data_IF_955376077059
#
_entry.id   IF_955376077059
#
_cell.length_a   1.000
_cell.length_b   1.000
_cell.length_c   1.000
_cell.angle_alpha   90.00
_cell.angle_beta   90.00
_cell.angle_gamma   90.00
#
_symmetry.space_group_name_H-M   'P 1'
#
loop_
_entity.id
_entity.type
_entity.pdbx_description
1 polymer ?
#
# COMPACT_ATOMS: atom_id res chain seq x y z
N UNK A 1 35.33 -61.88 -14.49
CA UNK A 1 35.76 -60.31 -13.69
C UNK A 1 33.99 -59.35 -14.19
N UNK A 2 33.05 -59.67 -13.35
CA UNK A 2 31.42 -58.91 -13.70
C UNK A 2 32.18 -57.51 -13.43
N UNK A 3 32.04 -56.14 -14.28
CA UNK A 3 32.30 -54.71 -13.71
C UNK A 3 30.56 -54.42 -13.71
N UNK A 4 30.40 -53.97 -12.44
CA UNK A 4 28.88 -53.60 -11.89
C UNK A 4 29.41 -51.95 -12.47
N UNK A 5 28.24 -51.77 -13.20
CA UNK A 5 28.30 -49.76 -13.71
C UNK A 5 26.99 -49.28 -12.94
N UNK A 6 27.59 -48.72 -11.66
CA UNK A 6 26.98 -48.04 -10.94
C UNK A 6 26.12 -46.31 -11.48
N UNK A 7 25.21 -46.79 -11.97
CA UNK A 7 24.09 -45.35 -12.98
C UNK A 7 24.20 -44.69 -11.47
N UNK A 8 24.60 -43.42 -11.18
CA UNK A 8 24.03 -42.16 -10.37
C UNK A 8 23.35 -41.90 -11.28
N UNK A 9 21.96 -41.49 -10.89
CA UNK A 9 20.82 -40.64 -11.31
C UNK A 9 20.78 -39.47 -10.27
N UNK A 10 20.98 -38.40 -11.04
CA UNK A 10 21.57 -36.91 -10.40
C UNK A 10 20.00 -36.46 -10.84
N UNK A 11 19.23 -36.65 -9.35
CA UNK A 11 18.00 -36.15 -9.28
C UNK A 11 17.99 -34.72 -9.21
N UNK A 12 18.09 -33.53 -10.06
CA UNK A 12 18.00 -32.55 -9.85
C UNK A 12 16.39 -32.59 -9.82
N UNK A 13 16.29 -31.81 -8.17
CA UNK A 13 15.00 -30.96 -7.92
C UNK A 13 15.73 -29.66 -8.37
N UNK A 14 14.67 -29.52 -9.63
CA UNK A 14 14.51 -28.10 -10.13
C UNK A 14 13.43 -27.45 -9.07
N UNK A 15 14.32 -26.59 -7.89
CA UNK A 15 13.85 -25.50 -7.07
C UNK A 15 13.43 -24.57 -8.59
N UNK A 16 12.47 -24.05 -8.62
CA UNK A 16 12.21 -22.93 -9.23
C UNK A 16 12.73 -21.83 -8.00
N UNK A 17 14.23 -21.44 -8.36
CA UNK A 17 14.27 -20.08 -7.67
C UNK A 17 13.42 -19.35 -7.59
N UNK A 18 13.23 -18.94 -6.91
CA UNK A 18 12.32 -17.12 -5.87
C UNK A 18 13.92 -16.59 -6.22
N UNK A 19 14.12 -15.76 -6.98
CA UNK A 19 15.26 -14.94 -6.97
C UNK A 19 14.98 -13.69 -6.14
N UNK A 20 15.01 -14.60 -4.92
CA UNK A 20 15.25 -13.34 -3.78
C UNK A 20 16.97 -12.36 -3.85
N UNK A 21 16.43 -11.31 -4.49
CA UNK A 21 17.33 -10.44 -4.73
C UNK A 21 17.43 -9.40 -3.01
N UNK A 22 18.54 -10.64 -2.11
CA UNK A 22 18.97 -10.27 -1.24
C UNK A 22 19.84 -8.72 -0.95
N UNK A 23 18.61 -7.54 -0.95
CA UNK A 23 19.01 -6.38 0.03
C UNK A 23 20.04 -7.30 1.33
N UNK A 24 21.26 -7.00 1.55
CA UNK A 24 21.79 -7.65 2.46
C UNK A 24 21.83 -6.88 3.45
N UNK A 25 20.97 -7.03 4.43
CA UNK A 25 20.66 -6.01 6.00
C UNK A 25 21.13 -7.71 6.30
N UNK A 26 22.67 -7.75 6.40
CA UNK A 26 23.32 -8.75 7.56
C UNK A 26 23.09 -8.99 8.68
N UNK A 27 21.88 -9.84 9.29
CA UNK A 27 21.90 -10.35 10.51
C UNK A 27 21.31 -8.96 11.62
N UNK A 28 20.50 -8.32 11.31
CA UNK A 28 19.81 -7.68 12.57
C UNK A 28 19.11 -8.57 12.67
N UNK A 29 19.36 -9.25 14.22
CA UNK A 29 18.54 -9.81 15.01
C UNK A 29 17.80 -8.83 15.80
N UNK A 30 16.16 -8.81 14.70
CA UNK A 30 14.84 -8.22 15.80
C UNK A 30 14.68 -8.39 17.64
N UNK A 31 14.72 -7.23 17.74
CA UNK A 31 14.38 -7.17 19.02
C UNK A 31 13.15 -7.86 19.18
N UNK A 32 12.99 -9.00 20.39
CA UNK A 32 12.33 -10.15 20.62
C UNK A 32 10.88 -8.99 21.96
N UNK A 33 9.90 -9.10 21.44
CA UNK A 33 8.50 -8.24 22.11
C UNK A 33 7.58 -9.00 22.58
N UNK A 34 7.14 -9.10 23.95
CA UNK A 34 6.25 -9.62 24.45
C UNK A 34 5.03 -8.94 24.64
N UNK A 35 3.57 -9.34 24.09
CA UNK A 35 2.70 -8.91 24.32
C UNK A 35 1.67 -9.10 25.93
N UNK A 36 1.01 -8.47 26.27
CA UNK A 36 0.52 -8.35 27.45
C UNK A 36 -0.93 -7.56 27.37
N UNK A 37 -1.81 -8.41 27.67
CA UNK A 37 -3.08 -7.67 27.68
C UNK A 37 -3.77 -7.24 29.30
N UNK A 38 -3.71 -6.32 29.73
CA UNK A 38 -4.23 -6.04 30.80
C UNK A 38 -5.82 -5.54 31.16
N UNK A 39 -6.43 -5.47 29.98
CA UNK A 39 -8.02 -5.39 30.02
C UNK A 39 -8.75 -6.30 31.08
N UNK A 40 -9.09 -5.73 32.15
CA UNK A 40 -10.59 -5.97 32.92
C UNK A 40 -11.84 -5.67 32.50
N UNK A 41 -12.28 -4.85 32.14
CA UNK A 41 -13.40 -5.00 32.16
C UNK A 41 -13.98 -3.70 30.51
N UNK A 42 -13.69 -4.82 29.65
CA UNK A 42 -14.67 -4.15 27.92
C UNK A 42 -15.64 -4.89 27.55
N UNK A 43 -16.67 -4.12 27.04
CA UNK A 43 -17.94 -4.84 26.99
C UNK A 43 -18.00 -5.54 25.58
N UNK A 44 -17.25 -5.69 25.38
CA UNK A 44 -17.60 -6.57 23.61
C UNK A 44 -16.06 -7.49 23.56
N UNK A 45 -16.20 -8.72 24.14
CA UNK A 45 -15.08 -9.78 23.70
C UNK A 45 -14.49 -10.39 22.42
N UNK A 46 -15.63 -9.84 21.33
CA UNK A 46 -15.24 -10.01 19.95
C UNK A 46 -14.04 -8.85 20.30
N UNK A 47 -14.43 -7.55 19.78
CA UNK A 47 -13.67 -6.38 20.23
C UNK A 47 -12.10 -6.81 20.78
N UNK A 48 -12.44 -7.86 22.05
CA UNK A 48 -11.12 -7.67 22.77
C UNK A 48 -10.41 -8.63 22.21
N UNK A 49 -10.78 -9.79 21.88
CA UNK A 49 -10.14 -10.59 20.59
C UNK A 49 -9.54 -10.58 19.39
N UNK A 50 -10.27 -9.64 19.08
CA UNK A 50 -9.72 -9.17 17.54
C UNK A 50 -8.66 -7.75 17.57
N UNK A 51 -8.79 -7.45 18.52
CA UNK A 51 -7.62 -6.53 18.96
C UNK A 51 -6.40 -7.03 19.39
N UNK A 52 -6.40 -7.93 20.59
CA UNK A 52 -5.36 -8.99 20.48
C UNK A 52 -4.39 -8.73 19.19
N UNK A 53 -5.34 -10.06 18.26
CA UNK A 53 -4.89 -10.46 17.22
C UNK A 53 -4.08 -9.14 16.05
N UNK A 54 -4.79 -8.18 16.26
CA UNK A 54 -4.61 -6.33 15.64
C UNK A 54 -3.00 -6.27 16.28
N UNK A 55 -3.06 -6.31 17.33
CA UNK A 55 -1.74 -5.71 17.74
C UNK A 55 -0.32 -6.19 17.58
N UNK A 56 -0.62 -7.46 17.44
CA UNK A 56 0.52 -8.60 17.20
C UNK A 56 1.06 -8.37 15.82
N UNK A 57 -0.39 -8.31 14.97
CA UNK A 57 -0.52 -8.32 13.45
C UNK A 57 0.27 -6.96 13.10
N UNK A 58 0.15 -6.15 13.26
CA UNK A 58 0.76 -4.09 13.42
C UNK A 58 2.09 -4.32 13.85
N UNK A 59 2.90 -5.19 14.65
CA UNK A 59 4.16 -5.36 15.21
C UNK A 59 4.83 -6.15 14.39
N UNK A 60 3.72 -7.15 13.83
CA UNK A 60 4.82 -7.99 12.54
C UNK A 60 5.44 -7.37 11.23
N UNK A 61 3.64 -6.27 10.83
CA UNK A 61 3.48 -5.84 9.28
C UNK A 61 4.87 -4.70 9.81
N UNK A 62 5.31 -4.07 10.97
CA UNK A 62 6.10 -3.06 10.89
C UNK A 62 7.06 -3.53 11.24
N UNK A 63 7.17 -4.68 10.98
CA UNK A 63 8.79 -5.63 10.51
C UNK A 63 9.93 -4.89 11.75
N UNK A 64 9.64 -4.32 12.71
CA UNK A 64 11.15 -4.26 13.91
C UNK A 64 10.89 -4.71 15.01
N UNK A 65 10.47 -5.80 15.24
CA UNK A 65 10.25 -6.57 16.56
C UNK A 65 10.38 -8.37 15.85
N UNK A 66 10.55 -8.88 16.81
CA UNK A 66 9.97 -10.46 16.62
C UNK A 66 9.10 -10.45 17.62
N UNK A 67 7.64 -10.88 17.45
CA UNK A 67 6.71 -10.87 18.31
C UNK A 67 6.80 -12.08 18.46
N UNK A 68 6.45 -12.53 19.95
CA UNK A 68 6.93 -13.73 20.70
C UNK A 68 5.03 -14.20 20.83
N UNK A 69 5.50 -15.31 20.42
CA UNK A 69 3.63 -15.74 20.22
C UNK A 69 3.03 -16.21 21.74
N UNK A 70 1.66 -16.00 21.54
CA UNK A 70 0.89 -15.42 22.60
C UNK A 70 0.98 -14.28 23.41
N UNK A 71 -0.89 -14.05 24.07
CA UNK A 71 -0.85 -12.81 24.47
C UNK A 71 -1.14 -13.29 26.40
N UNK A 72 -0.30 -12.64 26.83
CA UNK A 72 -0.18 -12.74 28.24
C UNK A 72 -1.26 -12.17 29.07
N UNK A 73 -2.22 -12.49 29.75
CA UNK A 73 -3.20 -11.44 30.63
C UNK A 73 -1.98 -10.98 32.06
N UNK A 74 -2.38 -9.92 32.51
CA UNK A 74 -1.50 -9.48 33.57
C UNK A 74 -2.72 -8.15 33.78
N UNK A 75 -2.51 -6.91 34.69
CA UNK A 75 -2.96 -5.95 35.40
C UNK A 75 -1.96 -5.11 34.75
N UNK A 76 -2.34 -3.54 34.69
CA UNK A 76 -1.67 -2.58 33.72
C UNK A 76 -0.55 -2.14 34.63
N UNK A 77 -0.29 -2.47 35.74
CA UNK A 77 0.77 -1.77 36.25
C UNK A 77 1.52 -2.81 37.29
N UNK A 78 1.46 -4.05 36.89
CA UNK A 78 2.01 -5.42 37.31
C UNK A 78 3.71 -4.59 36.96
N UNK A 79 4.18 -5.54 38.46
CA UNK A 79 5.83 -5.48 37.91
C UNK A 79 6.24 -6.64 36.71
N UNK A 80 7.06 -6.54 36.34
CA UNK A 80 7.28 -7.92 35.30
C UNK A 80 7.45 -8.66 35.80
N UNK A 81 7.11 -10.25 36.07
CA UNK A 81 7.37 -11.51 36.57
C UNK A 81 8.65 -12.03 36.18
N UNK A 82 9.19 -12.80 36.96
CA UNK A 82 9.99 -13.62 36.76
C UNK A 82 10.24 -14.60 35.45
N UNK A 83 8.73 -15.11 35.12
CA UNK A 83 8.43 -16.02 34.06
C UNK A 83 8.86 -15.31 32.74
N UNK A 84 8.76 -13.48 32.94
CA UNK A 84 9.15 -12.65 31.51
C UNK A 84 10.21 -13.28 31.12
N UNK A 85 11.27 -13.12 32.24
CA UNK A 85 12.58 -13.46 31.88
C UNK A 85 13.40 -14.93 31.03
N UNK A 86 12.18 -15.91 31.57
CA UNK A 86 12.58 -17.00 30.72
C UNK A 86 12.20 -17.09 29.27
N UNK A 87 11.27 -16.17 28.54
CA UNK A 87 11.00 -16.09 26.74
C UNK A 87 12.13 -14.60 26.53
N UNK A 88 12.83 -14.57 27.38
CA UNK A 88 13.94 -13.33 26.65
C UNK A 88 13.18 -12.35 25.67
N UNK A 89 12.12 -11.76 26.31
CA UNK A 89 11.75 -10.68 25.47
C UNK A 89 12.77 -9.41 25.58
N UNK A 90 13.19 -8.59 24.65
CA UNK A 90 13.64 -7.23 24.89
C UNK A 90 12.72 -5.96 25.43
N UNK A 91 11.64 -6.41 24.71
CA UNK A 91 10.88 -5.24 25.23
C UNK A 91 9.21 -6.27 25.47
N UNK A 92 8.50 -5.61 26.31
CA UNK A 92 7.35 -6.14 26.78
C UNK A 92 6.14 -4.87 26.30
N UNK A 93 5.35 -4.97 25.88
CA UNK A 93 4.47 -4.30 24.79
C UNK A 93 3.38 -4.86 25.86
N UNK A 94 2.88 -3.15 26.92
CA UNK A 94 1.26 -3.84 27.97
C UNK A 94 0.34 -2.65 27.37
N UNK A 95 -0.61 -3.33 27.11
CA UNK A 95 -1.95 -2.96 26.83
C UNK A 95 -3.41 -2.82 27.68
N UNK A 96 -4.01 -1.86 27.41
CA UNK A 96 -5.64 -2.01 28.36
C UNK A 96 -6.48 -1.40 27.91
N UNK A 97 -7.80 -1.70 27.18
CA UNK A 97 -9.09 -1.59 26.49
C UNK A 97 -10.21 -0.97 27.63
N UNK A 98 -10.36 -0.01 27.29
CA UNK A 98 -11.24 0.38 28.11
C UNK A 98 -12.55 0.64 27.20
N UNK A 99 -13.20 1.36 27.85
CA UNK A 99 -14.66 2.09 27.00
C UNK A 99 -16.12 1.58 27.31
N UNK A 100 -17.11 2.22 26.59
CA UNK A 100 -18.97 1.59 26.70
C UNK A 100 -18.87 2.14 25.29
N UNK A 101 -20.40 2.49 25.33
CA UNK A 101 -21.18 2.52 24.31
C UNK A 101 -20.94 3.46 23.13
N UNK A 102 -19.82 4.47 23.58
CA UNK A 102 -19.88 5.80 22.58
C UNK A 102 -18.24 6.03 22.53
N UNK A 103 -17.37 5.05 23.08
CA UNK A 103 -16.05 4.94 22.41
C UNK A 103 -15.31 4.15 23.10
N UNK A 104 -14.47 3.77 22.19
CA UNK A 104 -13.07 2.58 22.88
C UNK A 104 -11.53 3.77 22.85
N UNK A 105 -11.30 3.48 24.24
CA UNK A 105 -10.16 3.83 24.33
C UNK A 105 -9.06 2.88 24.40
N UNK A 106 -7.73 3.02 24.52
CA UNK A 106 -6.44 2.20 24.67
C UNK A 106 -5.96 3.27 25.17
N UNK A 107 -5.26 2.28 26.69
CA UNK A 107 -3.68 2.41 27.07
C UNK A 107 -2.89 1.91 26.59
N UNK A 108 -1.69 2.28 25.95
CA UNK A 108 -0.13 1.26 25.83
C UNK A 108 1.03 1.97 26.43
N UNK A 109 1.53 0.85 27.36
CA UNK A 109 3.47 1.11 27.50
C UNK A 109 4.39 0.44 26.84
N UNK A 110 5.06 0.47 26.86
CA UNK A 110 5.95 0.22 26.07
C UNK A 110 7.29 -0.66 27.57
N UNK A 111 7.85 -1.34 27.59
CA UNK A 111 8.52 -1.43 28.84
C UNK A 111 9.99 -2.47 28.26
N UNK A 112 11.23 -1.91 28.12
CA UNK A 112 11.93 -2.46 28.54
C UNK A 112 12.22 -3.22 29.42
N UNK A 113 13.05 -4.64 29.43
CA UNK A 113 13.30 -5.75 30.24
C UNK A 113 14.72 -5.53 30.97
N UNK A 114 15.38 -4.98 30.46
CA UNK A 114 16.98 -4.66 31.14
C UNK A 114 17.24 -3.73 32.33
N UNK A 115 16.27 -2.99 31.97
CA UNK A 115 15.99 -2.22 33.60
C UNK A 115 14.33 -2.21 33.80
N UNK A 116 13.42 -2.46 32.96
CA UNK A 116 11.93 -2.33 33.54
C UNK A 116 12.14 -0.70 33.93
N UNK A 117 12.30 -0.05 32.79
CA UNK A 117 11.85 1.53 32.29
C UNK A 117 10.80 1.78 31.47
N UNK A 118 9.78 2.53 31.28
CA UNK A 118 8.85 2.72 30.46
C UNK A 118 9.84 3.68 29.43
N UNK A 119 9.95 3.06 28.15
CA UNK A 119 10.52 3.47 26.90
C UNK A 119 9.02 4.55 26.36
N UNK A 120 7.81 4.14 26.51
CA UNK A 120 6.72 4.73 25.69
C UNK A 120 5.53 4.37 26.23
N UNK A 121 4.65 5.94 26.61
CA UNK A 121 3.29 5.27 27.18
C UNK A 121 2.42 6.28 26.85
N UNK A 122 1.35 5.68 26.07
CA UNK A 122 0.12 6.52 25.55
C UNK A 122 -1.14 6.33 25.69
N UNK A 123 -2.20 7.35 25.85
CA UNK A 123 -3.81 6.70 25.60
C UNK A 123 -4.24 7.56 24.51
N UNK A 124 -4.76 6.13 24.04
CA UNK A 124 -6.06 6.72 22.26
C UNK A 124 -7.05 6.63 22.84
N UNK A 125 -7.58 7.50 22.23
CA UNK A 125 -9.44 7.17 22.22
C UNK A 125 -10.29 7.14 20.76
N UNK A 126 -11.25 6.65 20.87
CA UNK A 126 -12.14 6.34 19.25
C UNK A 126 -13.32 6.61 19.15
N UNK A 127 -13.93 7.57 19.08
CA UNK A 127 -15.44 7.76 19.11
C UNK A 127 -16.25 7.09 18.29
N UNK A 128 -15.55 6.60 16.72
CA UNK A 128 -16.68 5.65 15.53
C UNK A 128 -15.88 4.37 15.93
N UNK A 129 -16.87 3.81 17.13
CA UNK A 129 -16.53 2.09 17.45
C UNK A 129 -15.80 1.13 16.36
N UNK A 130 -16.67 1.61 14.95
CA UNK A 130 -16.22 0.79 13.62
C UNK A 130 -14.89 0.92 13.91
N UNK A 131 -13.68 1.62 14.12
CA UNK A 131 -12.26 2.48 13.68
C UNK A 131 -11.67 2.14 14.29
N UNK A 132 -12.30 1.34 15.19
CA UNK A 132 -11.10 0.27 17.03
C UNK A 132 -9.57 0.17 16.32
N UNK A 133 -9.70 -0.66 14.88
CA UNK A 133 -8.17 -0.64 14.85
C UNK A 133 -7.51 0.22 14.19
N UNK A 134 -7.46 1.68 14.21
CA UNK A 134 -6.69 2.34 13.97
C UNK A 134 -5.86 3.00 15.31
N UNK A 135 -6.83 2.25 16.43
CA UNK A 135 -5.95 2.51 17.91
C UNK A 135 -4.85 1.75 18.06
N UNK A 136 -5.04 0.26 17.36
CA UNK A 136 -3.92 -0.38 17.32
C UNK A 136 -2.34 0.43 16.28
N UNK A 137 -2.76 0.62 15.15
CA UNK A 137 -2.25 0.83 14.20
C UNK A 137 -1.32 2.44 14.70
N UNK A 138 -2.46 3.09 15.25
CA UNK A 138 -1.66 4.55 15.99
C UNK A 138 -0.61 4.35 17.17
N UNK A 139 -0.81 3.30 17.83
CA UNK A 139 0.25 2.70 18.98
C UNK A 139 1.44 2.37 18.12
N UNK A 140 1.55 1.26 17.42
CA UNK A 140 2.39 1.15 17.19
C UNK A 140 2.96 1.82 16.08
N UNK A 141 2.93 2.74 15.29
CA UNK A 141 3.40 3.84 14.59
C UNK A 141 4.25 4.63 15.61
N UNK A 142 3.52 5.21 16.80
CA UNK A 142 4.11 6.03 17.28
C UNK A 142 5.39 5.66 18.25
N UNK A 143 5.11 4.17 18.70
CA UNK A 143 6.20 3.07 19.90
C UNK A 143 6.98 3.04 18.08
N UNK A 144 7.14 2.95 16.93
CA UNK A 144 8.23 2.91 16.24
C UNK A 144 8.67 4.62 15.72
N UNK A 145 7.76 5.65 15.85
CA UNK A 145 8.84 6.54 15.91
C UNK A 145 9.32 7.28 17.28
N UNK A 146 8.83 7.15 18.32
CA UNK A 146 9.64 6.95 19.38
C UNK A 146 11.00 6.01 19.53
N UNK A 147 11.27 5.29 19.04
CA UNK A 147 11.73 4.07 19.01
C UNK A 147 12.90 4.54 17.62
N UNK A 148 12.70 5.79 16.83
CA UNK A 148 13.37 5.74 15.53
C UNK A 148 13.84 4.93 15.20
N UNK A 149 12.53 3.96 14.87
CA UNK A 149 12.49 2.72 13.79
C UNK A 149 12.01 3.18 12.36
N UNK A 150 12.57 2.19 11.61
CA UNK A 150 11.86 2.42 9.99
C UNK A 150 10.38 2.99 10.36
N UNK A 151 10.16 4.20 9.50
CA UNK A 151 8.60 4.49 9.49
C UNK A 151 7.75 4.11 8.97
N UNK A 152 6.38 3.89 10.20
CA UNK A 152 5.12 3.02 9.91
C UNK A 152 3.72 3.93 9.26
N UNK A 153 3.95 5.13 9.88
CA UNK A 153 3.02 5.88 9.68
C UNK A 153 1.68 5.74 8.74
N UNK A 154 2.41 5.21 8.10
CA UNK A 154 1.00 5.34 6.98
C UNK A 154 0.06 3.76 7.39
N UNK A 155 0.33 2.99 8.55
CA UNK A 155 -0.96 2.28 9.51
C UNK A 155 -1.81 2.60 9.62
N UNK A 156 -1.65 4.23 10.46
CA UNK A 156 -2.21 4.87 10.93
C UNK A 156 -3.25 6.13 9.30
N UNK A 157 -2.99 5.30 8.26
CA UNK A 157 -3.75 6.35 7.37
C UNK A 157 -4.90 5.14 6.72
N UNK A 158 -5.85 6.07 6.15
CA UNK A 158 -6.46 5.08 5.58
C UNK A 158 -6.20 4.43 3.84
N UNK A 159 -6.56 3.44 3.28
CA UNK A 159 -6.51 3.22 2.09
C UNK A 159 -7.98 3.62 1.31
N UNK A 160 -7.91 4.11 0.24
CA UNK A 160 -8.85 4.07 -0.90
C UNK A 160 -9.57 2.97 -1.89
N UNK A 161 -10.18 2.10 -1.72
CA UNK A 161 -10.19 1.44 -2.94
C UNK A 161 -11.47 1.31 -3.83
N UNK A 162 -11.19 1.21 -5.09
CA UNK A 162 -12.66 0.75 -6.21
C UNK A 162 -13.06 -0.77 -6.12
N UNK A 163 -13.78 -1.21 -5.66
CA UNK A 163 -14.49 -2.14 -6.01
C UNK A 163 -15.48 -2.79 -7.28
N UNK A 164 -15.30 -3.51 -7.86
CA UNK A 164 -16.60 -3.79 -8.69
C UNK A 164 -17.30 -4.61 -7.71
N UNK A 165 -18.89 -4.08 -8.11
CA UNK A 165 -20.11 -4.63 -7.49
C UNK A 165 -20.44 -5.72 -8.32
N UNK A 166 -21.03 -5.32 -9.71
CA UNK A 166 -21.63 -6.23 -10.99
C UNK A 166 -20.53 -5.01 -12.29
N UNK A 167 -21.23 -6.22 -13.57
CA UNK A 167 -20.68 -5.12 -14.99
C UNK A 167 -21.18 -3.74 -14.85
N UNK A 168 -20.00 -2.59 -15.10
CA UNK A 168 -20.84 -1.83 -15.24
C UNK A 168 -21.07 -0.66 -13.97
N UNK A 169 -20.39 -1.30 -13.02
CA UNK A 169 -21.04 -0.85 -11.37
C UNK A 169 -19.45 -0.88 -10.42
N UNK A 170 -19.22 -0.23 -9.90
CA UNK A 170 -17.91 -0.17 -8.77
C UNK A 170 -18.45 0.96 -7.77
N UNK A 171 -18.06 0.58 -6.33
CA UNK A 171 -18.37 1.50 -4.96
C UNK A 171 -16.61 1.98 -4.66
N UNK A 172 -16.78 2.87 -4.05
CA UNK A 172 -15.38 3.12 -3.24
C UNK A 172 -15.70 3.39 -1.93
N UNK A 173 -14.61 2.33 -1.35
CA UNK A 173 -14.70 2.01 -0.07
C UNK A 173 -12.84 3.00 0.69
N UNK A 174 -13.57 3.75 2.05
CA UNK A 174 -12.07 3.63 2.97
C UNK A 174 -11.73 2.99 3.91
N UNK A 175 -11.02 2.14 3.92
CA UNK A 175 -10.42 1.29 5.00
C UNK A 175 -9.25 1.31 5.60
N UNK A 176 -9.05 0.52 7.13
CA UNK A 176 -7.74 0.36 7.34
C UNK A 176 -7.08 -0.79 5.85
N UNK A 177 -5.58 -0.88 6.63
CA UNK A 177 -4.82 -1.77 5.51
C UNK A 177 -5.21 -3.05 5.74
N UNK A 178 -5.81 -3.30 6.77
CA UNK A 178 -5.82 -4.66 7.18
C UNK A 178 -7.47 -5.60 6.30
N UNK A 179 -7.99 -3.99 6.38
CA UNK A 179 -9.77 -4.57 5.39
C UNK A 179 -10.32 -4.60 6.98
N UNK A 180 -9.97 -4.82 8.25
CA UNK A 180 -10.91 -4.88 9.23
C UNK A 180 -12.27 -3.73 9.43
N UNK A 181 -11.50 -2.42 9.30
CA UNK A 181 -12.64 -1.44 9.23
C UNK A 181 -12.75 -1.14 7.36
N UNK A 182 -14.20 -1.07 7.30
CA UNK A 182 -14.69 -1.01 5.74
C UNK A 182 -15.59 0.29 5.68
N UNK A 183 -15.92 1.18 5.53
CA UNK A 183 -16.70 1.99 4.86
C UNK A 183 -16.99 2.74 2.98
N UNK A 184 -17.87 2.32 2.88
CA UNK A 184 -18.52 2.45 2.06
C UNK A 184 -19.03 3.78 1.37
N UNK A 185 -18.27 5.17 0.86
CA UNK A 185 -18.58 5.92 0.62
C UNK A 185 -19.12 6.54 -0.49
N UNK A 186 -18.91 6.03 -1.87
CA UNK A 186 -20.17 6.10 -2.65
C UNK A 186 -20.17 4.70 -3.34
N UNK A 187 -22.04 5.00 -3.88
CA UNK A 187 -22.21 3.35 -4.52
C UNK A 187 -22.86 4.01 -5.63
N UNK A 188 -23.68 2.88 -6.52
CA UNK A 188 -24.23 3.12 -7.69
C UNK A 188 -23.64 4.14 -8.72
N UNK A 189 -23.61 3.19 -10.15
CA UNK A 189 -22.62 3.34 -11.01
C UNK A 189 -21.06 3.30 -11.10
N UNK A 190 -20.33 3.55 -11.75
CA UNK A 190 -19.27 3.37 -12.30
C UNK A 190 -17.98 4.35 -11.40
N UNK A 191 -17.80 3.92 -9.80
CA UNK A 191 -17.20 4.62 -9.62
C UNK A 191 -15.97 4.24 -9.54
N UNK A 192 -14.58 5.00 -9.90
CA UNK A 192 -13.13 3.41 -10.65
C UNK A 192 -12.06 5.17 -10.11
N UNK A 193 -10.69 4.35 -9.95
CA UNK A 193 -9.73 5.30 -9.93
C UNK A 193 -9.78 6.36 -8.66
N UNK A 194 -9.97 5.99 -7.71
CA UNK A 194 -10.13 6.49 -6.19
C UNK A 194 -8.33 7.20 -6.42
N UNK A 195 -7.66 8.59 -6.11
CA UNK A 195 -6.73 9.31 -5.45
C UNK A 195 -6.90 10.03 -4.40
N UNK A 196 -5.91 9.82 -3.44
CA UNK A 196 -6.15 11.07 -2.58
C UNK A 196 -5.95 12.00 -2.88
N UNK A 197 -6.54 13.15 -2.74
CA UNK A 197 -6.52 14.72 -2.72
C UNK A 197 -4.89 15.26 -1.84
N UNK A 198 -4.97 14.65 -0.93
CA UNK A 198 -3.90 15.53 0.29
C UNK A 198 -3.44 14.33 0.96
N UNK A 199 -2.79 14.85 1.87
CA UNK A 199 -1.60 13.25 2.75
C UNK A 199 -2.79 13.26 4.11
N UNK A 200 -3.50 14.42 4.30
CA UNK A 200 -4.18 14.20 5.54
C UNK A 200 -5.95 13.56 5.07
N UNK A 201 -5.64 13.14 4.00
CA UNK A 201 -6.89 12.22 3.61
C UNK A 201 -8.28 12.84 3.72
N UNK A 202 -8.24 14.18 3.56
CA UNK A 202 -9.46 14.81 3.68
C UNK A 202 -10.69 14.71 2.79
N UNK A 203 -9.84 14.44 1.65
CA UNK A 203 -10.58 14.28 0.35
C UNK A 203 -10.05 13.42 -0.66
N UNK A 204 -10.97 13.22 -1.81
CA UNK A 204 -9.83 12.06 -2.96
C UNK A 204 -10.76 12.58 -4.20
N UNK A 205 -9.84 11.95 -5.30
CA UNK A 205 -10.64 11.99 -6.82
C UNK A 205 -11.28 10.97 -7.25
N UNK A 206 -12.22 10.95 -7.87
CA UNK A 206 -12.37 9.69 -8.41
C UNK A 206 -13.13 9.96 -10.00
N UNK A 207 -13.08 8.85 -10.54
CA UNK A 207 -13.81 9.12 -12.40
C UNK A 207 -15.17 8.40 -11.95
N UNK A 208 -16.50 9.06 -12.55
CA UNK A 208 -17.74 8.37 -12.75
C UNK A 208 -18.02 8.72 -14.33
N UNK A 209 -19.16 8.10 -14.69
CA UNK A 209 -19.89 8.71 -15.62
C UNK A 209 -21.06 9.57 -15.22
N UNK A 210 -20.77 10.87 -16.04
CA UNK A 210 -22.32 11.77 -15.92
C UNK A 210 -22.51 11.80 -17.29
N UNK A 211 -23.90 11.41 -17.33
CA UNK A 211 -24.96 11.48 -18.35
C UNK A 211 -23.70 10.76 -19.75
N UNK A 212 -23.67 9.86 -19.92
CA UNK A 212 -22.26 9.01 -20.37
C UNK A 212 -21.20 9.19 -20.52
N UNK A 213 -20.70 10.49 -20.47
CA UNK A 213 -19.12 10.95 -20.16
C UNK A 213 -18.43 10.77 -18.94
N UNK A 214 -16.94 9.96 -19.44
CA UNK A 214 -15.75 10.19 -17.99
C UNK A 214 -16.03 11.65 -17.81
N UNK A 215 -16.20 11.45 -15.98
CA UNK A 215 -16.15 12.40 -15.70
C UNK A 215 -15.24 12.60 -14.08
N UNK A 216 -14.07 13.54 -13.90
CA UNK A 216 -13.38 13.54 -12.81
C UNK A 216 -14.25 14.31 -11.84
N UNK A 217 -14.68 13.84 -10.42
CA UNK A 217 -15.05 14.32 -9.38
C UNK A 217 -14.20 14.85 -8.44
N UNK A 218 -13.76 15.11 -7.26
CA UNK A 218 -13.00 15.59 -5.80
C UNK A 218 -14.59 15.64 -4.88
N UNK A 219 -14.04 14.46 -4.08
CA UNK A 219 -14.89 14.20 -3.30
C UNK A 219 -14.69 14.75 -1.77
N UNK A 220 -15.23 15.46 -0.71
CA UNK A 220 -14.84 15.91 0.30
C UNK A 220 -15.68 14.87 1.44
N UNK A 221 -14.52 14.61 2.36
CA UNK A 221 -14.99 13.93 3.40
C UNK A 221 -15.97 14.09 4.43
N UNK A 222 -15.68 15.19 5.26
CA UNK A 222 -16.21 15.86 6.22
C UNK A 222 -17.90 16.41 5.75
N UNK A 223 -17.79 17.22 4.45
CA UNK A 223 -18.89 17.27 4.00
C UNK A 223 -19.94 16.38 2.97
N UNK A 224 -19.38 15.38 2.80
CA UNK A 224 -19.91 14.76 1.74
C UNK A 224 -20.20 15.22 0.46
N UNK A 225 -19.68 15.94 0.30
CA UNK A 225 -20.33 16.94 -1.15
C UNK A 225 -19.21 16.41 -2.45
N UNK A 226 -19.62 16.34 -3.64
CA UNK A 226 -18.77 16.31 -4.59
C UNK A 226 -19.21 17.25 -5.70
N UNK A 227 -17.34 17.70 -6.11
CA UNK A 227 -17.13 18.54 -6.93
C UNK A 227 -16.75 18.25 -8.17
N UNK A 228 -17.44 19.04 -9.40
CA UNK A 228 -16.75 18.80 -10.58
C UNK A 228 -15.41 19.29 -11.07
N UNK A 229 -14.44 18.38 -11.24
CA UNK A 229 -13.14 19.24 -11.88
C UNK A 229 -13.12 19.54 -13.30
N UNK A 230 -13.15 17.72 -13.90
CA UNK A 230 -13.34 18.03 -15.61
C UNK A 230 -13.98 16.65 -16.51
N UNK A 231 -14.16 16.94 -17.88
CA UNK A 231 -14.79 15.63 -18.19
C UNK A 231 -13.88 15.75 -19.51
N UNK A 232 -14.01 14.69 -20.51
CA UNK A 232 -13.53 14.16 -21.62
C UNK A 232 -14.53 12.86 -22.34
N UNK A 233 -13.88 13.50 -23.82
CA UNK A 233 -14.95 12.43 -24.60
C UNK A 233 -14.49 10.94 -24.01
N UNK A 234 -13.99 10.29 -24.22
CA UNK A 234 -13.48 9.15 -23.91
C UNK A 234 -12.60 8.90 -22.14
N UNK A 235 -11.45 9.21 -21.84
CA UNK A 235 -11.34 9.11 -20.30
C UNK A 235 -10.98 10.52 -19.56
N UNK A 236 -11.38 10.20 -18.33
CA UNK A 236 -9.93 11.08 -17.79
C UNK A 236 -9.76 10.44 -16.24
N UNK A 237 -8.93 10.02 -15.66
CA UNK A 237 -8.11 10.12 -14.53
C UNK A 237 -7.52 10.81 -13.60
N UNK A 238 -7.38 11.16 -12.42
CA UNK A 238 -6.53 11.57 -12.21
C UNK A 238 -5.72 10.88 -11.20
N UNK A 239 -4.27 10.73 -11.91
CA UNK A 239 -3.45 9.67 -11.79
C UNK A 239 -2.28 9.89 -10.71
N UNK A 240 -2.11 11.73 -10.56
CA UNK A 240 -1.10 11.88 -9.44
C UNK A 240 -1.52 13.34 -9.16
N UNK A 241 -1.14 13.95 -8.04
CA UNK A 241 -1.45 15.43 -7.35
C UNK A 241 0.09 15.96 -6.71
N UNK A 242 0.35 16.60 -7.70
CA UNK A 242 1.68 17.32 -7.26
C UNK A 242 2.06 17.90 -5.61
N UNK A 243 3.21 17.79 -5.01
CA UNK A 243 3.45 17.76 -3.48
C UNK A 243 2.75 19.24 -2.85
N UNK A 244 2.61 19.99 -3.84
CA UNK A 244 2.31 21.29 -3.08
C UNK A 244 0.17 21.01 -3.16
N UNK A 245 -0.19 19.96 -3.88
CA UNK A 245 -1.61 20.44 -3.84
C UNK A 245 -2.12 20.98 -4.99
N UNK A 246 -1.78 21.54 -5.45
CA UNK A 246 -2.25 22.95 -6.80
C UNK A 246 -2.43 22.14 -7.94
N UNK A 247 -1.71 20.70 -8.82
CA UNK A 247 -1.70 20.81 -9.99
C UNK A 247 -2.10 18.83 -10.15
N UNK A 248 -3.16 18.62 -10.93
CA UNK A 248 -2.96 16.95 -10.84
C UNK A 248 -2.30 16.75 -12.64
N UNK A 249 -1.87 15.28 -12.44
CA UNK A 249 -1.73 14.97 -13.38
C UNK A 249 -2.94 13.92 -14.19
N UNK A 250 -3.17 14.16 -15.05
CA UNK A 250 -4.31 13.49 -15.77
C UNK A 250 -3.90 12.83 -16.78
N UNK A 251 -4.67 11.31 -17.06
CA UNK A 251 -4.65 10.95 -18.29
C UNK A 251 -6.47 11.17 -18.74
N UNK A 252 -6.10 11.92 -19.98
CA UNK A 252 -7.77 12.29 -20.64
C UNK A 252 -7.60 11.65 -22.25
N UNK A 253 -9.00 11.71 -22.74
CA UNK A 253 -8.78 11.00 -24.18
C UNK A 253 -9.71 11.98 -24.55
N UNK A 254 -9.58 13.45 -24.93
CA UNK A 254 -10.38 14.21 -25.35
C UNK A 254 -11.09 13.94 -26.48
N UNK A 255 -10.18 13.03 -27.53
CA UNK A 255 -11.03 12.73 -28.75
C UNK A 255 -10.64 10.90 -28.47
N UNK A 256 -9.78 10.61 -29.49
CA UNK A 256 -9.55 9.10 -29.47
C UNK A 256 -8.25 8.62 -28.82
N UNK A 257 -7.39 9.47 -28.42
CA UNK A 257 -6.17 9.33 -27.94
C UNK A 257 -5.79 9.86 -26.82
N UNK A 258 -5.32 8.86 -26.20
CA UNK A 258 -4.90 9.50 -24.49
C UNK A 258 -3.62 9.85 -24.04
N UNK A 259 -3.37 10.66 -23.62
CA UNK A 259 -2.32 11.36 -23.25
C UNK A 259 -2.44 12.16 -21.96
N UNK A 260 -1.08 12.43 -21.27
CA UNK A 260 -1.06 12.87 -20.11
C UNK A 260 -1.07 14.44 -20.19
N UNK A 261 -1.78 14.75 -19.21
CA UNK A 261 -1.97 16.50 -18.74
C UNK A 261 -1.81 16.83 -17.48
N UNK A 262 -1.69 18.34 -17.84
CA UNK A 262 -0.89 18.74 -16.13
C UNK A 262 -2.29 19.35 -16.46
N UNK A 263 -2.86 19.47 -14.94
CA UNK A 263 -3.91 20.16 -14.58
C UNK A 263 -4.10 20.93 -13.38
N UNK A 264 -4.29 22.98 -13.97
CA UNK A 264 -3.91 23.26 -12.80
C UNK A 264 -4.97 23.89 -11.82
N UNK A 265 -5.42 23.74 -10.48
CA UNK A 265 -6.33 23.56 -9.93
C UNK A 265 -7.06 25.11 -9.39
N UNK A 266 -6.28 25.64 -9.55
CA UNK A 266 -6.34 27.21 -9.37
C UNK A 266 -7.51 27.69 -10.38
N UNK A 267 -6.48 27.97 -11.29
CA UNK A 267 -7.05 28.66 -13.22
C UNK A 267 -7.86 27.38 -13.56
N UNK A 268 -7.93 25.97 -12.83
CA UNK A 268 -9.08 25.07 -13.84
C UNK A 268 -8.60 24.75 -15.39
N UNK A 269 -7.18 24.99 -15.53
CA UNK A 269 -7.06 24.65 -16.91
C UNK A 269 -5.77 23.84 -16.92
N UNK A 270 -5.77 23.10 -18.69
CA UNK A 270 -5.17 21.69 -18.66
C UNK A 270 -4.26 21.98 -19.75
N UNK A 271 -3.07 21.88 -19.42
CA UNK A 271 -1.73 21.91 -20.41
C UNK A 271 -1.76 20.75 -20.88
N UNK A 272 -1.43 19.54 -21.94
CA UNK A 272 -1.01 18.63 -22.82
C UNK A 272 0.15 18.56 -22.48
N UNK A 273 0.94 17.51 -21.84
CA UNK A 273 2.10 17.46 -21.33
C UNK A 273 2.67 16.38 -22.90
N UNK A 274 2.09 15.48 -23.12
CA UNK A 274 1.99 14.53 -24.33
C UNK A 274 1.48 14.48 -25.09
N UNK A 275 2.15 13.72 -26.55
CA UNK A 275 1.21 14.37 -27.26
C UNK A 275 1.81 12.95 -28.71
N UNK A 276 1.39 12.01 -28.56
CA UNK A 276 2.09 10.40 -29.04
C UNK A 276 0.77 10.08 -29.40
N UNK A 277 1.06 9.40 -30.89
CA UNK A 277 -0.42 8.67 -31.64
C UNK A 277 -1.39 7.57 -30.96
N UNK A 278 -0.40 6.66 -30.37
CA UNK A 278 -0.53 5.84 -29.43
C UNK A 278 -1.25 5.67 -27.74
N UNK A 279 -0.79 4.93 -26.95
CA UNK A 279 -1.37 5.42 -25.44
C UNK A 279 -0.23 5.97 -24.89
N UNK A 280 -0.25 7.16 -24.44
CA UNK A 280 0.09 8.15 -22.93
C UNK A 280 -0.81 7.97 -21.83
N UNK A 281 -0.56 7.29 -20.74
CA UNK A 281 -1.60 6.90 -19.32
C UNK A 281 -0.65 7.08 -18.21
N UNK A 282 -1.61 6.82 -17.17
CA UNK A 282 -0.99 7.13 -15.91
C UNK A 282 0.60 8.06 -15.57
N UNK A 283 0.37 8.70 -15.61
CA UNK A 283 1.22 10.14 -15.55
C UNK A 283 1.64 10.36 -13.49
N UNK A 284 2.81 10.10 -13.27
CA UNK A 284 3.54 10.03 -11.89
C UNK A 284 4.30 11.52 -11.70
N UNK A 285 4.20 12.36 -10.87
CA UNK A 285 5.20 13.79 -10.80
C UNK A 285 6.63 12.49 -9.72
N UNK A 286 8.11 12.90 -10.39
CA UNK A 286 8.65 12.60 -9.81
C UNK A 286 9.88 13.59 -10.10
N UNK A 287 11.27 13.01 -9.26
CA UNK A 287 12.17 14.19 -9.27
C UNK A 287 11.94 15.71 -8.76
N UNK A 288 10.71 15.88 -7.65
CA UNK A 288 9.96 17.11 -7.30
C UNK A 288 9.70 17.65 -8.04
N UNK A 289 8.03 17.16 -8.49
CA UNK A 289 7.27 17.54 -9.50
C UNK A 289 8.01 18.07 -10.80
N UNK A 290 9.76 18.43 -11.23
CA UNK A 290 9.70 18.89 -11.99
C UNK A 290 9.91 17.98 -13.52
N UNK A 291 9.61 16.05 -13.32
CA UNK A 291 9.27 15.12 -14.50
C UNK A 291 8.18 14.66 -14.53
N UNK A 292 7.86 14.27 -15.13
CA UNK A 292 6.59 13.26 -15.29
C UNK A 292 6.93 11.95 -15.67
N UNK A 293 7.04 10.28 -14.94
CA UNK A 293 6.61 9.39 -15.74
C UNK A 293 5.41 8.66 -15.61
N UNK A 294 5.56 8.19 -17.20
CA UNK A 294 4.28 7.73 -17.56
C UNK A 294 4.59 5.99 -18.22
N UNK A 295 3.35 5.49 -18.39
CA UNK A 295 2.72 4.23 -19.54
C UNK A 295 2.87 4.60 -20.68
N UNK A 296 3.85 4.48 -21.89
CA UNK A 296 3.30 4.52 -23.02
C UNK A 296 3.44 3.09 -23.66
N UNK A 297 3.15 3.28 -25.04
CA UNK A 297 3.22 1.90 -26.27
C UNK A 297 4.03 2.68 -27.34
N UNK A 298 4.82 3.66 -26.78
CA UNK A 298 5.90 3.68 -28.58
C UNK A 298 6.54 3.46 -29.05
N UNK A 299 7.21 2.05 -28.30
CA UNK A 299 7.89 0.78 -28.52
C UNK A 299 6.89 -0.01 -28.92
N UNK A 300 5.79 -0.23 -29.13
CA UNK A 300 5.21 -1.46 -29.40
C UNK A 300 4.34 -1.91 -28.41
N UNK A 301 4.95 -2.19 -27.17
CA UNK A 301 4.60 -2.36 -25.81
C UNK A 301 4.64 -1.17 -24.92
N UNK A 302 3.07 -1.54 -24.06
CA UNK A 302 3.11 -0.73 -23.54
C UNK A 302 4.86 -0.74 -22.20
N UNK A 303 5.48 0.06 -21.95
CA UNK A 303 6.80 0.60 -21.23
C UNK A 303 6.63 1.95 -20.39
N UNK A 304 7.59 2.23 -19.93
CA UNK A 304 7.67 3.31 -18.80
C UNK A 304 8.44 4.49 -19.20
N UNK A 305 7.88 5.29 -19.32
CA UNK A 305 9.09 6.70 -20.03
C UNK A 305 8.91 7.56 -19.08
N UNK A 306 9.16 9.01 -18.99
CA UNK A 306 9.76 9.77 -18.68
C UNK A 306 9.91 11.01 -20.03
N UNK A 307 9.33 12.33 -19.24
CA UNK A 307 9.40 13.57 -19.60
C UNK A 307 9.45 14.66 -18.75
N UNK A 308 9.95 16.21 -19.34
CA UNK A 308 9.61 17.28 -18.79
C UNK A 308 8.48 17.90 -17.68
N UNK A 309 8.45 18.18 -17.06
CA UNK A 309 6.71 18.76 -16.86
C UNK A 309 6.39 20.23 -17.66
N UNK A 310 7.41 20.40 -17.99
CA UNK A 310 6.79 21.42 -19.63
C UNK A 310 6.64 20.54 -20.67
N UNK A 311 6.19 19.14 -20.81
CA UNK A 311 7.04 18.56 -21.71
C UNK A 311 7.99 17.95 -22.61
N UNK A 312 8.50 18.05 -24.12
CA UNK A 312 9.57 17.87 -25.23
C UNK A 312 9.96 16.67 -25.38
N UNK A 313 11.28 16.38 -24.69
CA UNK A 313 12.30 14.72 -25.31
C UNK A 313 11.28 14.05 -24.26
N UNK A 314 11.24 12.45 -24.72
CA UNK A 314 10.70 11.18 -24.32
C UNK A 314 11.84 10.69 -23.97
N UNK A 315 12.06 10.22 -22.82
CA UNK A 315 13.04 9.32 -22.32
C UNK A 315 12.11 7.51 -21.90
N UNK A 316 13.32 6.74 -22.13
CA UNK A 316 13.19 5.55 -21.64
C UNK A 316 13.33 5.09 -20.63
N UNK A 317 12.79 4.57 -19.32
CA UNK A 317 13.11 4.61 -18.23
C UNK A 317 13.47 2.78 -18.28
N UNK A 318 12.71 1.96 -18.71
CA UNK A 318 12.66 0.47 -18.76
C UNK A 318 12.99 0.01 -19.48
N UNK A 319 14.10 -1.11 -19.95
CA UNK A 319 14.30 -1.95 -20.67
C UNK A 319 13.70 -3.47 -21.15
N UNK A 320 13.51 -3.96 -19.74
CA UNK A 320 13.01 -5.32 -19.83
C UNK A 320 11.22 -5.77 -19.36
N UNK A 321 10.88 -6.78 -19.58
CA UNK A 321 9.43 -6.95 -19.63
C UNK A 321 8.78 -6.19 -20.97
N UNK A 322 7.78 -6.70 -21.17
CA UNK A 322 6.99 -6.73 -22.35
C UNK A 322 5.82 -6.02 -22.22
N UNK A 323 5.11 -5.98 -21.22
CA UNK A 323 4.10 -5.07 -20.61
C UNK A 323 4.08 -5.16 -19.44
N UNK A 324 4.91 -3.50 -19.56
CA UNK A 324 5.30 -2.37 -18.01
C UNK A 324 3.95 -1.63 -17.81
N UNK A 325 3.54 -1.45 -16.74
CA UNK A 325 2.13 -1.08 -16.35
C UNK A 325 2.38 -0.28 -15.16
N UNK A 326 0.97 0.45 -14.56
CA UNK A 326 0.34 0.58 -12.94
C UNK A 326 1.80 1.24 -12.49
N UNK A 327 2.21 2.37 -12.86
CA UNK A 327 3.43 3.27 -12.49
C UNK A 327 3.08 4.24 -10.93
N UNK A 328 3.74 4.17 -10.14
CA UNK A 328 3.92 5.11 -8.98
C UNK A 328 5.07 5.33 -8.62
N UNK A 329 5.63 6.59 -7.62
CA UNK A 329 6.30 7.33 -7.62
C UNK A 329 6.76 7.69 -6.62
N UNK A 330 8.04 7.87 -5.77
CA UNK A 330 8.26 8.56 -4.42
C UNK A 330 10.01 8.96 -4.97
N UNK A 331 9.93 10.41 -4.89
CA UNK A 331 11.26 11.39 -4.89
C UNK A 331 12.18 10.56 -6.32
N UNK A 332 12.67 9.81 -6.56
CA UNK A 332 12.98 9.48 -7.57
C UNK A 332 13.34 8.12 -8.13
N UNK A 333 12.39 7.62 -7.10
CA UNK A 333 12.02 5.75 -7.24
C UNK A 333 10.86 6.20 -7.87
N UNK A 334 10.50 5.07 -8.90
CA UNK A 334 9.61 4.44 -9.59
C UNK A 334 9.53 3.00 -9.29
N UNK A 335 7.93 2.93 -8.84
CA UNK A 335 7.71 1.11 -8.88
C UNK A 335 6.85 1.06 -9.94
N UNK A 336 6.55 -0.45 -10.49
CA UNK A 336 5.44 -0.60 -11.74
C UNK A 336 5.75 -2.02 -12.11
N UNK A 337 4.30 -2.37 -12.36
CA UNK A 337 3.71 -3.50 -12.82
C UNK A 337 4.43 -4.01 -13.77
N UNK A 338 5.33 -5.50 -14.08
CA UNK A 338 5.67 -6.00 -15.65
C UNK A 338 4.86 -7.10 -15.47
N UNK A 339 4.88 -7.69 -17.13
CA UNK A 339 4.89 -8.80 -17.40
C UNK A 339 6.01 -9.56 -17.77
N UNK A 340 6.86 -10.83 -17.29
CA UNK A 340 7.86 -11.39 -17.63
C UNK A 340 7.70 -11.84 -18.90
N UNK A 341 8.51 -12.07 -19.39
CA UNK A 341 8.73 -12.43 -20.73
C UNK A 341 9.13 -14.07 -20.71
N UNK A 342 8.19 -14.91 -20.65
CA UNK A 342 8.47 -16.29 -20.44
C UNK A 342 7.55 -17.00 -22.01
N UNK A 343 7.64 -18.12 -22.22
CA UNK A 343 7.32 -18.75 -23.33
C UNK A 343 5.46 -18.65 -23.58
N UNK A 344 5.06 -18.96 -24.26
CA UNK A 344 3.68 -18.07 -24.91
C UNK A 344 2.81 -19.00 -23.84
N UNK A 345 3.24 -19.47 -22.79
CA UNK A 345 2.38 -20.28 -21.90
C UNK A 345 2.70 -20.46 -20.54
N UNK A 346 3.96 -19.59 -20.45
CA UNK A 346 4.03 -19.25 -19.22
C UNK A 346 2.95 -18.40 -18.36
N UNK A 347 2.93 -18.66 -17.22
CA UNK A 347 2.19 -18.21 -16.32
C UNK A 347 1.62 -16.75 -17.10
N UNK A 348 0.30 -16.05 -16.62
CA UNK A 348 -0.10 -15.01 -16.48
C UNK A 348 0.30 -14.18 -15.40
N UNK A 349 2.14 -13.46 -14.81
CA UNK A 349 2.46 -13.02 -14.10
C UNK A 349 2.81 -11.74 -14.30
N UNK A 350 2.38 -10.85 -13.30
CA UNK A 350 2.47 -9.90 -13.27
C UNK A 350 3.66 -9.18 -11.90
N UNK A 351 4.83 -9.16 -11.76
CA UNK A 351 5.81 -8.65 -10.98
C UNK A 351 5.88 -7.08 -10.65
N UNK A 352 5.87 -6.91 -9.51
CA UNK A 352 6.48 -5.32 -8.84
C UNK A 352 7.93 -5.44 -9.37
N UNK A 353 8.20 -4.25 -9.66
CA UNK A 353 9.47 -3.54 -10.00
C UNK A 353 9.63 -2.65 -9.22
N UNK A 354 11.45 -2.10 -8.55
CA UNK A 354 11.47 -0.74 -7.97
C UNK A 354 12.63 -0.42 -9.20
N UNK A 355 12.64 0.83 -9.21
CA UNK A 355 13.83 1.52 -10.25
C UNK A 355 14.14 2.77 -9.79
N UNK A 356 14.92 3.36 -10.06
CA UNK A 356 15.74 4.83 -9.67
C UNK A 356 15.60 6.35 -10.88
N UNK A 357 15.07 7.27 -11.14
CA UNK A 357 15.44 7.95 -12.35
C UNK A 357 16.83 8.00 -12.25
N UNK A 358 17.66 8.15 -10.99
CA UNK A 358 19.66 8.86 -11.06
C UNK A 358 20.08 7.46 -11.03
N UNK A 359 19.80 6.48 -11.40
CA UNK A 359 20.70 5.38 -11.36
C UNK A 359 20.70 3.85 -12.15
N UNK A 360 21.15 3.25 -12.52
CA UNK A 360 20.97 1.86 -13.10
C UNK A 360 20.41 0.94 -12.13
N UNK A 361 19.73 0.81 -10.98
CA UNK A 361 19.09 0.60 -9.78
C UNK A 361 17.48 -0.15 -10.59
N UNK A 362 17.79 -1.20 -10.19
CA UNK A 362 16.52 -2.40 -10.40
C UNK A 362 16.23 -3.31 -9.47
N UNK A 363 15.28 -3.60 -8.80
CA UNK A 363 15.02 -4.33 -8.09
C UNK A 363 13.46 -5.05 -7.95
N UNK A 364 13.21 -6.24 -8.44
CA UNK A 364 12.38 -6.91 -8.25
C UNK A 364 11.28 -7.20 -7.15
N UNK A 365 10.51 -6.80 -6.55
CA UNK A 365 9.47 -6.47 -5.20
C UNK A 365 8.82 -7.93 -5.29
N UNK A 366 8.13 -8.73 -6.23
CA UNK A 366 7.22 -9.72 -6.01
C UNK A 366 7.77 -10.87 -7.10
N UNK A 367 7.59 -12.12 -7.19
CA UNK A 367 8.03 -13.07 -7.44
C UNK A 367 7.05 -13.97 -8.34
N UNK A 368 5.55 -14.32 -8.15
CA UNK A 368 4.64 -14.69 -8.42
C UNK A 368 3.28 -13.73 -8.19
N UNK A 369 1.92 -14.56 -8.76
CA UNK A 369 1.01 -14.19 -9.74
C UNK A 369 0.77 -12.88 -10.19
N UNK A 370 -0.51 -12.12 -10.53
CA UNK A 370 -0.83 -11.15 -10.85
C UNK A 370 -0.68 -9.77 -9.63
N UNK A 371 0.22 -8.60 -9.86
CA UNK A 371 0.75 -7.54 -8.70
C UNK A 371 0.36 -6.70 -9.33
N UNK A 372 -0.64 -5.67 -9.53
CA UNK A 372 -1.11 -4.43 -9.79
C UNK A 372 -1.30 -3.19 -9.26
N UNK A 373 -1.26 -1.93 -9.79
CA UNK A 373 -1.56 -0.82 -8.95
C UNK A 373 -0.82 -0.37 -7.75
N UNK A 374 0.91 -0.68 -7.88
CA UNK A 374 1.46 -0.12 -6.58
C UNK A 374 1.33 1.51 -6.43
N UNK A 375 1.37 1.49 -5.00
CA UNK A 375 1.43 2.68 -4.72
C UNK A 375 2.79 2.83 -3.26
N UNK A 376 2.98 3.97 -3.76
CA UNK A 376 3.99 4.21 -2.38
C UNK A 376 3.51 4.64 -1.31
N UNK A 377 3.49 4.27 0.54
CA UNK A 377 3.32 4.94 1.18
C UNK A 377 4.16 6.84 1.01
N UNK A 378 3.09 7.41 1.84
CA UNK A 378 4.01 9.08 2.23
C UNK A 378 5.50 8.99 2.86
N UNK A 379 5.94 8.33 2.61
CA UNK A 379 7.36 8.36 3.68
C UNK A 379 7.93 7.31 2.61
N UNK A 380 7.92 6.73 1.67
CA UNK A 380 8.38 6.08 0.28
C UNK A 380 8.73 4.23 0.97
N UNK A 381 8.52 4.49 2.23
CA UNK A 381 9.15 2.68 2.91
C UNK A 381 7.98 1.79 2.88
N UNK A 382 6.82 1.82 2.21
CA UNK A 382 6.29 1.16 2.13
C UNK A 382 5.41 0.98 0.66
N UNK A 383 4.59 -0.22 -0.33
CA UNK A 383 3.93 0.19 -0.96
C UNK A 383 2.89 -0.95 -0.88
N UNK A 384 1.79 -0.47 -1.29
CA UNK A 384 0.11 -0.96 -1.04
C UNK A 384 0.48 -1.11 -3.07
N UNK A 385 -0.61 -2.63 -3.08
CA UNK A 385 -0.68 -2.99 -4.15
C UNK A 385 -1.97 -3.91 -4.42
N UNK A 386 -2.44 -4.39 -5.27
CA UNK A 386 -3.30 -5.11 -5.76
C UNK A 386 -2.47 -6.40 -6.20
N UNK A 387 -3.02 -7.30 -5.51
CA UNK A 387 -2.77 -9.04 -5.97
C UNK A 387 -3.99 -9.89 -6.31
N UNK A 388 -3.63 -10.20 -7.73
CA UNK A 388 -5.26 -11.52 -7.69
C UNK A 388 -4.93 -12.14 -7.70
N UNK A 389 -6.06 -12.71 -7.19
CA UNK A 389 -6.18 -14.16 -6.52
C UNK A 389 -7.26 -15.15 -7.58
N UNK A 390 -7.21 -14.71 -8.73
CA UNK A 390 -8.30 -15.41 -9.73
C UNK A 390 -10.15 -14.94 -9.38
N UNK A 391 -10.54 -15.38 -8.31
CA UNK A 391 -11.59 -14.38 -8.58
C UNK A 391 -11.75 -13.69 -7.05
N UNK A 392 -10.97 -13.30 -6.59
CA UNK A 392 -10.58 -12.46 -5.93
C UNK A 392 -9.47 -12.00 -5.54
N UNK A 393 -9.50 -10.30 -5.17
CA UNK A 393 -7.97 -9.82 -4.90
C UNK A 393 -8.01 -9.93 -2.97
N UNK A 394 -7.14 -9.70 -3.09
CA UNK A 394 -6.36 -9.20 -1.68
C UNK A 394 -5.36 -7.47 -1.68
N UNK A 395 -5.75 -6.92 -0.68
CA UNK A 395 -4.50 -5.53 -0.57
C UNK A 395 -3.27 -6.45 -0.10
N UNK A 396 -2.16 -6.49 -0.88
CA UNK A 396 -0.53 -6.16 -0.70
C UNK A 396 0.19 -5.38 0.10
N UNK A 397 0.92 -5.47 0.74
CA UNK A 397 1.92 -4.72 1.54
C UNK A 397 3.05 -5.37 1.54
N UNK A 398 4.07 -4.44 1.16
CA UNK A 398 5.64 -4.36 0.84
C UNK A 398 6.42 -3.45 1.62
N UNK A 399 7.42 -4.36 2.37
CA UNK A 399 7.86 -2.78 3.39
C UNK A 399 9.63 -3.07 2.72
N UNK A 400 9.66 -2.22 1.88
CA UNK A 400 10.86 -1.70 0.87
C UNK A 400 12.20 -1.99 1.29
N UNK A 401 12.12 -1.70 2.52
CA UNK A 401 13.71 -1.60 3.33
C UNK A 401 14.15 -3.40 4.23
N UNK A 402 13.41 -3.62 4.63
CA UNK A 402 12.99 -4.90 5.22
C UNK A 402 12.52 -5.98 4.32
N UNK A 403 12.30 -5.77 3.20
CA UNK A 403 12.56 -7.12 2.20
C UNK A 403 10.90 -7.88 2.56
N UNK A 404 10.07 -7.73 3.28
CA UNK A 404 9.01 -8.24 3.48
C UNK A 404 8.05 -7.70 3.10
N UNK A 405 6.70 -8.81 2.66
CA UNK A 405 5.56 -8.94 2.28
C UNK A 405 4.16 -9.30 2.75
N UNK A 406 3.40 -8.61 3.09
CA UNK A 406 1.86 -9.14 3.69
C UNK A 406 0.80 -9.17 2.76
N UNK A 407 0.28 -9.60 2.91
CA UNK A 407 -0.99 -10.24 2.00
C UNK A 407 -2.61 -9.99 2.87
N UNK A 408 -3.87 -9.16 2.66
CA UNK A 408 -5.15 -9.20 3.28
C UNK A 408 -6.27 -9.45 2.45
N UNK A 409 -6.65 -10.51 2.52
CA UNK A 409 -7.57 -11.12 1.11
C UNK A 409 -8.82 -10.37 1.69
N UNK A 410 -8.96 -9.93 0.81
CA UNK A 410 -10.82 -9.25 -0.10
C UNK A 410 -11.71 -10.08 0.49
N UNK A 411 -12.42 -10.35 1.35
CA UNK A 411 -13.57 -11.18 1.32
C UNK A 411 -14.59 -11.10 0.44
N UNK A 412 -15.04 -10.15 -0.65
CA UNK A 412 -16.06 -10.22 -1.61
C UNK A 412 -15.17 -9.72 -2.71
N UNK A 413 -15.24 -10.22 -3.90
CA UNK A 413 -15.05 -9.32 -5.27
C UNK A 413 -13.63 -9.25 -5.72
N UNK A 414 -13.48 -8.22 -6.43
CA UNK A 414 -12.38 -7.72 -7.04
C UNK A 414 -12.17 -6.03 -6.83
N UNK A 415 -10.84 -6.10 -6.35
CA UNK A 415 -10.69 -4.38 -5.96
C UNK A 415 -10.13 -4.03 -7.95
N UNK A 416 -10.79 -2.87 -8.80
CA UNK A 416 -10.11 -1.60 -9.47
C UNK A 416 -8.91 -1.40 -8.99
N UNK A 417 -8.74 -0.64 -8.44
CA UNK A 417 -7.83 0.09 -7.92
C UNK A 417 -7.83 0.79 -6.54
N UNK A 418 -6.76 1.00 -6.33
CA UNK A 418 -5.85 1.52 -4.41
C UNK A 418 -4.96 2.54 -4.75
N UNK A 419 -5.06 3.74 -3.52
CA UNK A 419 -4.42 4.55 -2.72
C UNK A 419 -4.45 4.60 -1.77
N UNK A 420 -3.52 5.17 -1.15
CA UNK A 420 -3.44 5.44 0.73
C UNK A 420 -2.31 6.44 0.94
#
# INVERSE_FOLDING_TARGET
MKKILVLLVFITSIFAADATIEVVNRGLVLPRILIQDATTNFASSDVRERFSRMIAGDLTVGSAFEVIEGIEKTTYDAPLGAEIAAKNPAFVLRYELAGGSGETMLKVKLIDTKDSSVRFEANYSQSDLKRWPFLSHRAIADIARNLELSPIEWMDKSIVISQYTKPGEARIIIADYTLTYQNVVLSGGLNIFPKWANVEQSAFYYTTHEKGKPTLYKYDLATRQKSRITSSGGMVVASDVSKDGSKLLLTMAPADQSDIFLYDLNTRSAKRITSYSGIDVNGNFVDNDSRVVFVSDRMGNPNIFATSINGGGVEQLVYHGKNNSSVSTWENYVVYSSRESGEEYSQRTFNLYLISTKSDYIRQLTATGVNTFPRFSSDGGSIVYIKDAGSQSAVGIIRVNENKSFSFPVNLGKLQSIDW
#
